data_IF_676699746150
#
_entry.id   IF_676699746150
#
_cell.length_a   1.000
_cell.length_b   1.000
_cell.length_c   1.000
_cell.angle_alpha   90.00
_cell.angle_beta   90.00
_cell.angle_gamma   90.00
#
_symmetry.space_group_name_H-M   'P 1'
#
loop_
_entity.id
_entity.type
_entity.pdbx_description
1 polymer ?
#
# COMPACT_ATOMS: atom_id res chain seq x y z
N UNK A 1 -6.97 -2.42 -20.80
CA UNK A 1 -6.79 -2.24 -19.08
C UNK A 1 -7.38 -0.44 -19.17
N UNK A 2 -7.43 0.36 -19.66
CA UNK A 2 -7.80 1.59 -19.41
C UNK A 2 -9.46 1.42 -19.42
N UNK A 3 -9.86 0.99 -20.57
CA UNK A 3 -11.53 0.84 -20.38
C UNK A 3 -11.78 0.39 -19.38
N UNK A 4 -11.30 -0.70 -19.06
CA UNK A 4 -12.04 -1.40 -18.04
C UNK A 4 -11.92 -0.60 -16.40
N UNK A 5 -10.89 0.08 -15.86
CA UNK A 5 -10.96 1.22 -15.24
C UNK A 5 -11.81 1.83 -15.75
N UNK A 6 -11.86 2.65 -16.60
CA UNK A 6 -12.87 3.77 -16.86
C UNK A 6 -14.19 3.43 -16.47
N UNK A 7 -14.89 2.48 -16.58
CA UNK A 7 -15.93 1.61 -16.27
C UNK A 7 -16.06 0.85 -15.04
N UNK A 8 -15.59 0.58 -14.38
CA UNK A 8 -15.28 0.32 -13.01
C UNK A 8 -15.34 1.86 -12.45
N UNK A 9 -14.42 3.09 -12.12
CA UNK A 9 -15.17 4.19 -11.99
C UNK A 9 -16.22 4.99 -11.73
N UNK A 10 -16.95 4.36 -13.28
CA UNK A 10 -18.05 4.92 -14.15
C UNK A 10 -18.90 4.14 -12.98
N UNK A 11 -19.28 2.77 -12.86
CA UNK A 11 -19.95 2.01 -11.74
C UNK A 11 -19.88 2.48 -10.31
N UNK A 12 -19.28 3.87 -9.83
CA UNK A 12 -18.36 3.51 -8.64
C UNK A 12 -18.01 2.05 -8.02
N UNK A 13 -16.45 1.63 -8.81
CA UNK A 13 -16.14 0.24 -7.97
C UNK A 13 -14.74 0.18 -8.28
N UNK A 14 -14.24 -0.05 -7.05
CA UNK A 14 -12.77 0.29 -7.44
C UNK A 14 -12.18 -1.55 -7.80
N UNK A 15 -11.46 -1.03 -9.16
CA UNK A 15 -10.96 -2.28 -10.06
C UNK A 15 -9.32 -2.81 -9.53
N UNK A 16 -9.21 -3.68 -9.35
CA UNK A 16 -7.50 -3.86 -8.97
C UNK A 16 -7.16 -5.52 -9.80
N UNK A 17 -6.44 -5.52 -10.41
CA UNK A 17 -5.72 -6.86 -11.59
C UNK A 17 -4.34 -7.66 -11.25
N UNK A 18 -4.91 -8.67 -10.64
CA UNK A 18 -3.93 -9.83 -9.97
C UNK A 18 -3.84 -10.71 -10.82
N UNK A 19 -2.63 -11.09 -12.08
CA UNK A 19 -2.62 -12.30 -12.57
C UNK A 19 -3.47 -12.43 -13.48
N UNK A 20 -3.95 -11.17 -13.98
CA UNK A 20 -4.78 -10.88 -15.16
C UNK A 20 -6.48 -11.08 -14.45
N UNK A 21 -6.45 -11.47 -13.67
CA UNK A 21 -7.76 -11.22 -13.16
C UNK A 21 -8.49 -10.17 -12.44
N UNK A 22 -9.68 -9.66 -12.82
CA UNK A 22 -9.96 -8.87 -12.03
C UNK A 22 -10.94 -8.79 -10.74
N UNK A 23 -10.14 -8.00 -9.32
CA UNK A 23 -10.93 -8.12 -8.22
C UNK A 23 -11.59 -6.73 -7.51
N UNK A 24 -12.78 -7.17 -7.48
CA UNK A 24 -13.70 -5.59 -7.53
C UNK A 24 -13.53 -5.81 -5.81
N UNK A 25 -13.70 -4.06 -5.35
CA UNK A 25 -13.91 -3.34 -3.98
C UNK A 25 -14.84 -3.02 -3.82
N UNK A 26 -15.53 -2.67 -2.73
CA UNK A 26 -16.41 -1.34 -2.27
C UNK A 26 -15.42 -0.50 -1.73
N UNK A 27 -16.13 0.54 -1.90
CA UNK A 27 -15.82 2.08 -1.87
C UNK A 27 -15.10 1.87 -0.11
N UNK A 28 -14.11 2.31 0.76
CA UNK A 28 -14.18 2.49 1.71
C UNK A 28 -14.58 2.97 2.73
N UNK A 29 -15.04 3.06 3.61
CA UNK A 29 -15.90 3.50 5.19
C UNK A 29 -15.10 5.00 5.60
N UNK A 30 -15.66 5.61 6.36
CA UNK A 30 -15.45 6.65 7.14
C UNK A 30 -14.08 6.01 7.87
N UNK A 31 -14.26 5.36 8.88
CA UNK A 31 -13.14 4.42 9.54
C UNK A 31 -12.04 4.14 8.91
N UNK A 32 -12.15 3.46 7.78
CA UNK A 32 -11.10 2.61 7.09
C UNK A 32 -9.74 4.49 6.58
N UNK A 33 -10.77 5.34 6.16
CA UNK A 33 -10.19 6.38 5.52
C UNK A 33 -9.96 7.26 6.74
N UNK A 34 -9.75 7.50 7.67
CA UNK A 34 -9.22 7.94 9.10
C UNK A 34 -7.46 6.97 9.27
N UNK A 35 -7.91 6.09 9.41
CA UNK A 35 -7.05 5.63 9.46
C UNK A 35 -5.78 5.41 8.43
N UNK A 36 -6.09 5.42 6.92
CA UNK A 36 -5.22 5.91 6.14
C UNK A 36 -4.60 6.99 6.22
N UNK A 37 -6.02 8.17 6.65
CA UNK A 37 -5.05 9.60 6.45
C UNK A 37 -4.02 9.96 8.08
N UNK A 38 -4.53 8.79 9.27
CA UNK A 38 -3.50 9.16 10.67
C UNK A 38 -2.15 8.56 10.38
N UNK A 39 -2.38 7.18 9.63
CA UNK A 39 -1.12 6.67 9.55
C UNK A 39 -0.02 7.24 8.30
N UNK A 40 -0.65 7.91 7.25
CA UNK A 40 0.12 8.74 5.80
C UNK A 40 0.53 9.75 6.87
N UNK A 41 -0.41 10.81 7.43
CA UNK A 41 0.20 11.97 8.15
C UNK A 41 1.29 11.80 9.44
N UNK A 42 1.74 10.59 9.43
CA UNK A 42 2.76 10.15 10.75
C UNK A 42 4.36 9.96 10.06
N UNK A 43 4.11 9.52 8.51
CA UNK A 43 5.17 9.51 7.69
C UNK A 43 6.15 10.67 7.72
N UNK A 44 7.54 10.06 8.42
CA UNK A 44 8.29 10.80 8.60
C UNK A 44 10.27 9.87 7.62
N UNK A 45 10.83 10.90 7.35
CA UNK A 45 12.21 10.85 6.83
C UNK A 45 13.25 10.42 8.79
N UNK A 46 13.95 9.13 8.43
CA UNK A 46 14.79 9.00 9.26
C UNK A 46 16.07 9.18 8.78
N UNK A 47 17.44 9.23 10.03
CA UNK A 47 18.02 9.81 9.29
C UNK A 47 19.38 8.24 8.63
N UNK A 48 18.48 7.27 8.38
CA UNK A 48 18.79 6.77 6.81
C UNK A 48 18.26 6.93 6.04
N UNK A 49 17.18 7.31 6.01
CA UNK A 49 16.93 8.26 4.95
C UNK A 49 17.12 9.25 4.68
N UNK A 50 17.65 9.80 5.44
CA UNK A 50 18.84 11.09 4.94
C UNK A 50 19.78 10.76 4.10
N UNK A 51 20.34 9.74 4.96
CA UNK A 51 21.99 9.65 4.30
C UNK A 51 21.70 8.23 2.69
N UNK A 52 20.57 7.75 2.85
CA UNK A 52 20.25 7.00 1.14
C UNK A 52 19.60 7.99 0.51
N UNK A 53 18.90 9.24 0.62
CA UNK A 53 18.70 10.50 -0.12
C UNK A 53 17.08 10.02 -0.33
N UNK A 54 16.65 9.01 0.47
CA UNK A 54 15.13 9.00 0.19
C UNK A 54 14.28 9.71 0.79
N UNK A 55 13.27 10.54 -0.36
CA UNK A 55 12.27 11.56 0.20
C UNK A 55 10.85 11.66 0.95
N UNK A 56 10.67 9.94 1.29
CA UNK A 56 9.81 9.62 1.50
C UNK A 56 8.39 9.75 1.24
N UNK A 57 8.36 10.33 -0.31
CA UNK A 57 7.25 10.67 -0.97
C UNK A 57 6.00 9.59 -1.05
N UNK A 58 5.39 9.88 -0.50
CA UNK A 58 4.00 9.01 -0.35
C UNK A 58 2.93 9.52 -1.17
N UNK A 59 1.98 8.64 -1.38
CA UNK A 59 0.87 9.09 -1.99
C UNK A 59 -0.37 8.09 -1.63
N UNK A 60 -1.84 8.02 -1.11
CA UNK A 60 -2.95 7.57 -0.93
C UNK A 60 -3.13 7.12 -2.40
N UNK A 61 -4.10 5.75 -2.63
CA UNK A 61 -5.37 5.30 -3.12
C UNK A 61 -4.84 6.04 -4.89
N UNK A 62 -3.58 5.50 -5.49
CA UNK A 62 -3.53 5.76 -6.29
C UNK A 62 -3.07 4.20 -7.27
N UNK A 63 -3.08 4.42 -8.72
CA UNK A 63 -2.66 2.83 -9.22
C UNK A 63 -1.38 2.96 -9.54
N UNK A 64 -0.85 1.62 -9.30
CA UNK A 64 0.71 1.27 -9.68
C UNK A 64 0.29 0.09 -10.61
N UNK A 65 0.94 0.21 -11.90
CA UNK A 65 1.12 -1.06 -12.79
C UNK A 65 2.47 -1.90 -12.42
N UNK A 66 2.60 -2.95 -12.49
CA UNK A 66 3.68 -4.16 -11.87
C UNK A 66 4.03 -4.62 -13.13
N UNK A 67 5.50 -5.08 -13.72
CA UNK A 67 5.74 -5.45 -14.37
C UNK A 67 5.29 -6.49 -15.27
N UNK A 68 4.75 -7.32 -14.42
CA UNK A 68 3.97 -8.64 -14.71
C UNK A 68 2.82 -8.86 -15.59
N UNK A 69 2.07 -7.23 -15.04
CA UNK A 69 1.08 -6.61 -15.40
C UNK A 69 -0.06 -6.48 -14.89
N UNK A 70 -0.34 -6.91 -13.45
CA UNK A 70 -0.91 -6.60 -12.31
C UNK A 70 -1.26 -5.30 -12.05
N UNK A 71 -2.27 -4.65 -11.81
CA UNK A 71 -2.63 -3.44 -11.33
C UNK A 71 -3.43 -3.20 -10.21
N UNK A 72 -2.58 -2.65 -9.44
CA UNK A 72 -3.24 -2.65 -7.87
C UNK A 72 -3.01 -1.05 -7.23
N UNK A 73 -3.88 -1.07 -6.14
CA UNK A 73 -4.32 0.02 -5.52
C UNK A 73 -4.22 0.28 -4.07
N UNK A 74 -2.72 0.47 -3.98
CA UNK A 74 -2.92 0.47 -2.03
C UNK A 74 -3.46 1.10 -1.17
N UNK A 75 -3.90 1.54 -0.46
CA UNK A 75 -4.41 2.51 0.30
C UNK A 75 -2.80 4.08 0.75
N UNK A 76 -1.38 3.36 1.27
CA UNK A 76 -0.96 4.14 0.90
C UNK A 76 0.63 3.68 0.10
N UNK A 77 1.23 4.47 -0.93
CA UNK A 77 2.48 3.56 -1.46
C UNK A 77 3.79 4.79 -0.79
N UNK A 78 4.81 4.15 -0.85
CA UNK A 78 6.13 5.02 -0.37
C UNK A 78 7.10 4.62 -1.78
N UNK A 79 7.74 6.12 -1.81
CA UNK A 79 8.74 5.81 -3.39
C UNK A 79 9.67 7.03 -1.98
N UNK A 80 11.18 6.38 -2.44
CA UNK A 80 12.49 7.48 -2.27
C UNK A 80 12.41 8.61 -2.96
N UNK A 81 11.71 8.95 -4.68
CA UNK A 81 11.43 9.62 -5.44
C UNK A 81 10.01 9.91 -5.52
N UNK A 82 9.78 11.28 -6.09
CA UNK A 82 8.22 11.51 -6.52
C UNK A 82 8.37 10.76 -7.80
N UNK A 83 7.62 9.71 -8.52
CA UNK A 83 6.95 9.14 -9.78
C UNK A 83 6.83 10.30 -10.83
N UNK A 84 6.81 9.73 -12.19
CA UNK A 84 7.19 11.06 -13.16
C UNK A 84 5.86 10.12 -13.63
N UNK A 85 4.93 9.71 -13.64
CA UNK A 85 3.39 9.55 -14.31
C UNK A 85 2.34 10.34 -13.63
N UNK A 86 1.80 11.06 -14.03
CA UNK A 86 0.78 12.25 -13.11
C UNK A 86 -0.71 11.77 -13.86
N UNK A 87 -1.18 11.34 -14.55
CA UNK A 87 -2.29 11.24 -15.44
C UNK A 87 -2.52 9.51 -15.42
N UNK A 88 -1.14 8.76 -15.28
CA UNK A 88 -1.34 7.43 -15.81
C UNK A 88 -1.07 6.78 -14.53
N UNK A 89 -1.60 5.18 -14.45
CA UNK A 89 -0.72 3.98 -13.61
C UNK A 89 0.55 4.59 -13.54
N UNK A 90 0.96 4.45 -11.84
CA UNK A 90 2.53 4.58 -11.69
C UNK A 90 3.27 3.33 -11.86
N UNK A 91 4.51 3.19 -12.74
CA UNK A 91 5.18 2.09 -12.58
C UNK A 91 6.11 1.83 -12.13
N UNK A 92 6.33 3.01 -11.24
CA UNK A 92 7.87 3.05 -10.32
C UNK A 92 7.26 2.28 -9.19
N UNK A 93 8.12 0.94 -9.06
CA UNK A 93 7.92 0.33 -7.98
C UNK A 93 7.94 0.76 -6.46
N UNK A 94 6.82 1.01 -5.97
CA UNK A 94 7.31 1.67 -4.73
C UNK A 94 8.14 0.70 -3.21
N UNK A 95 8.97 1.26 -2.24
CA UNK A 95 9.27 0.98 -1.74
C UNK A 95 8.69 0.68 0.04
N UNK A 96 7.64 0.73 -0.02
CA UNK A 96 6.84 0.50 0.49
C UNK A 96 5.36 0.36 0.50
N UNK A 97 4.42 -0.46 0.88
CA UNK A 97 3.13 -0.33 0.41
C UNK A 97 2.43 -0.55 2.37
N UNK A 98 1.19 0.75 2.50
CA UNK A 98 0.59 0.22 3.87
C UNK A 98 -0.86 -0.20 3.07
N UNK A 99 -1.63 -0.83 3.74
CA UNK A 99 -2.86 -1.31 3.42
C UNK A 99 -3.81 -1.44 4.69
N UNK A 100 -4.77 -0.69 5.03
CA UNK A 100 -5.83 -0.55 5.93
C UNK A 100 -7.01 -1.84 5.73
N UNK A 101 -6.95 -2.96 6.46
CA UNK A 101 -7.89 -3.55 6.72
C UNK A 101 -9.35 -3.37 6.18
N UNK A 102 -10.25 -3.61 5.14
CA UNK A 102 -11.79 -3.52 5.09
C UNK A 102 -12.50 -4.64 5.48
N UNK A 103 -13.24 -4.53 6.42
CA UNK A 103 -14.47 -5.63 7.04
C UNK A 103 -14.46 -6.50 5.56
N UNK A 104 -14.34 -7.89 5.85
CA UNK A 104 -14.82 -8.91 5.23
C UNK A 104 -13.80 -8.82 3.49
N UNK A 105 -12.65 -8.34 3.81
CA UNK A 105 -10.89 -8.64 3.01
C UNK A 105 -10.13 -8.72 3.54
N UNK A 106 -10.35 -9.65 5.14
CA UNK A 106 -8.84 -9.88 5.41
C UNK A 106 -8.26 -10.86 4.96
N UNK A 107 -8.40 -11.74 4.40
CA UNK A 107 -8.20 -12.66 3.64
C UNK A 107 -7.17 -12.07 2.69
N UNK A 108 -7.59 -11.47 1.91
CA UNK A 108 -7.12 -10.67 0.91
C UNK A 108 -5.87 -9.56 1.59
N UNK A 109 -6.32 -8.62 2.15
CA UNK A 109 -5.45 -7.80 2.76
C UNK A 109 -4.36 -8.20 3.73
N UNK A 110 -4.54 -9.75 4.66
CA UNK A 110 -3.50 -10.35 5.39
C UNK A 110 -2.70 -11.02 4.95
N UNK A 111 -3.06 -11.45 4.43
CA UNK A 111 -2.44 -12.86 3.15
C UNK A 111 -2.24 -13.20 1.70
N UNK A 112 -3.00 -12.51 1.04
CA UNK A 112 -2.62 -12.43 -0.70
C UNK A 112 -1.85 -11.71 -0.96
N UNK A 113 -1.80 -10.15 -0.22
CA UNK A 113 -1.62 -8.40 -0.44
C UNK A 113 -0.24 -8.33 0.00
N UNK A 114 0.72 -9.24 1.44
CA UNK A 114 2.06 -8.53 1.35
C UNK A 114 2.69 -10.16 0.61
N UNK A 115 2.35 -11.29 0.13
CA UNK A 115 3.24 -12.01 -0.69
C UNK A 115 2.55 -11.72 -2.05
N UNK A 116 1.51 -10.78 -3.02
CA UNK A 116 2.28 -10.13 -3.59
C UNK A 116 3.30 -8.77 -3.95
N UNK A 117 2.73 -8.15 -3.12
CA UNK A 117 4.23 -6.91 -3.26
C UNK A 117 5.43 -7.34 -2.79
N UNK A 118 5.55 -8.45 -2.30
CA UNK A 118 7.02 -8.69 -1.48
C UNK A 118 7.83 -9.31 -3.24
N UNK A 119 6.89 -10.06 -3.66
CA UNK A 119 7.19 -10.88 -5.34
C UNK A 119 7.56 -9.96 -6.19
N UNK A 120 6.98 -8.76 -6.04
CA UNK A 120 6.96 -7.39 -7.10
C UNK A 120 8.25 -6.56 -6.52
N UNK A 121 8.77 -7.00 -5.65
CA UNK A 121 9.88 -6.23 -5.37
C UNK A 121 9.98 -4.72 -4.30
N UNK A 122 8.46 -4.80 -3.77
CA UNK A 122 8.38 -3.63 -2.52
C UNK A 122 8.58 -5.01 -1.23
N UNK A 123 9.73 -3.76 -0.52
CA UNK A 123 10.51 -4.20 0.07
C UNK A 123 10.05 -4.23 2.20
N UNK A 124 9.14 -3.39 1.98
CA UNK A 124 8.06 -3.29 3.32
C UNK A 124 6.70 -3.54 3.36
N UNK A 125 5.76 -4.41 3.38
CA UNK A 125 4.21 -4.10 3.72
C UNK A 125 4.24 -4.34 4.72
N UNK A 126 3.02 -3.20 5.18
CA UNK A 126 2.62 -3.13 6.34
C UNK A 126 1.18 -3.00 6.27
N UNK A 127 0.27 -3.95 7.20
CA UNK A 127 -0.94 -3.71 7.15
C UNK A 127 -1.89 -4.17 9.02
N UNK A 128 -2.68 -2.94 8.49
CA UNK A 128 -3.37 -2.74 9.69
C UNK A 128 -4.67 -2.87 9.92
N UNK A 129 -5.09 -3.82 10.90
CA UNK A 129 -6.42 -4.07 10.96
C UNK A 129 -6.97 -2.91 12.34
N UNK A 130 -8.45 -2.03 11.82
CA UNK A 130 -8.62 -1.12 13.09
C UNK A 130 -9.53 -1.79 13.54
N UNK A 131 -10.23 -3.48 13.30
CA UNK A 131 -10.94 -4.09 13.91
C UNK A 131 -10.18 -5.13 15.31
N UNK A 132 -9.28 -5.22 15.06
CA UNK A 132 -8.60 -5.91 16.22
C UNK A 132 -7.03 -5.42 16.25
N UNK A 133 -6.66 -4.44 15.71
CA UNK A 133 -5.39 -3.68 16.26
C UNK A 133 -3.98 -4.57 16.26
N UNK A 134 -4.36 -5.42 15.33
CA UNK A 134 -3.31 -6.17 14.64
C UNK A 134 -2.51 -5.01 13.60
N UNK A 135 -1.28 -5.12 13.64
CA UNK A 135 -0.52 -4.49 12.99
C UNK A 135 0.56 -5.82 11.82
N UNK A 136 0.71 -6.00 10.70
CA UNK A 136 1.56 -7.10 10.11
C UNK A 136 2.33 -6.26 9.43
N UNK A 137 3.70 -6.81 9.76
CA UNK A 137 4.83 -6.34 9.27
C UNK A 137 5.69 -7.08 8.81
N UNK A 138 5.38 -7.35 7.26
CA UNK A 138 6.12 -8.30 6.62
C UNK A 138 7.33 -7.67 5.36
N UNK A 139 8.20 -8.05 5.44
CA UNK A 139 9.69 -8.25 4.75
C UNK A 139 10.09 -9.79 3.68
N UNK A 140 10.94 -9.73 2.92
CA UNK A 140 11.44 -10.98 2.27
C UNK A 140 11.79 -11.95 3.45
N UNK A 141 12.40 -11.15 4.32
CA UNK A 141 12.98 -12.42 4.67
C UNK A 141 12.04 -12.59 6.44
N UNK A 142 11.76 -11.82 7.01
CA UNK A 142 10.63 -11.90 8.31
C UNK A 142 9.23 -11.59 7.85
N UNK A 143 8.39 -11.64 9.20
CA UNK A 143 6.88 -11.05 9.14
C UNK A 143 7.19 -11.18 10.71
N UNK A 144 6.63 -10.29 10.97
CA UNK A 144 6.28 -9.69 12.06
C UNK A 144 4.73 -9.23 12.60
N UNK A 145 4.35 -9.31 13.58
CA UNK A 145 2.85 -9.20 14.51
C UNK A 145 2.89 -7.99 15.54
N UNK A 146 2.43 -6.85 15.27
CA UNK A 146 2.41 -6.21 16.72
C UNK A 146 1.01 -5.66 16.65
N UNK A 147 0.87 -4.79 18.19
CA UNK A 147 -0.58 -4.50 18.17
C UNK A 147 -0.44 -2.83 18.49
N UNK A 148 -1.45 -2.28 17.44
CA UNK A 148 -1.33 -1.00 17.51
C UNK A 148 -1.28 0.06 18.76
N UNK A 149 -0.83 1.61 19.27
CA UNK A 149 -0.21 1.54 17.93
C UNK A 149 1.31 1.60 18.18
N UNK A 150 2.18 1.30 17.25
CA UNK A 150 3.55 0.88 17.16
C UNK A 150 4.17 1.66 16.08
N UNK A 151 5.52 2.19 16.24
CA UNK A 151 6.47 2.62 15.52
C UNK A 151 6.90 1.34 14.54
N UNK A 152 7.12 1.61 13.44
CA UNK A 152 7.35 0.98 11.88
C UNK A 152 8.44 1.51 11.25
N UNK A 153 9.82 1.19 11.30
CA UNK A 153 10.67 1.30 10.43
C UNK A 153 10.74 0.81 8.93
N UNK A 154 11.03 1.97 8.30
CA UNK A 154 11.06 1.23 6.76
C UNK A 154 12.38 0.72 6.44
N UNK A 155 12.56 -0.41 5.57
CA UNK A 155 13.98 -0.49 4.47
C UNK A 155 14.78 0.99 4.06
N UNK A 156 13.26 1.46 3.50
CA UNK A 156 14.10 3.32 2.58
C UNK A 156 14.64 3.80 3.48
N UNK A 157 14.30 3.54 4.94
CA UNK A 157 15.01 5.53 5.39
C UNK A 157 13.87 6.33 5.88
N UNK A 158 12.49 5.75 5.66
CA UNK A 158 11.10 5.85 6.16
C UNK A 158 10.76 5.67 7.32
N UNK A 159 10.07 6.18 8.64
CA UNK A 159 9.34 5.64 9.33
C UNK A 159 7.45 6.09 9.41
N UNK A 160 6.99 5.19 9.91
CA UNK A 160 5.30 5.29 10.22
C UNK A 160 5.10 5.25 11.70
N UNK A 161 3.24 5.30 12.10
CA UNK A 161 3.25 5.03 13.57
C UNK A 161 1.60 4.33 13.00
N UNK A 162 1.53 3.10 13.08
CA UNK A 162 0.20 2.16 13.15
C UNK A 162 -0.56 2.01 14.14
#
# INVERSE_FOLDING_TARGET
MEDLIQRADEAGVRLEIVGGLPLWEAHPVLKHQEEVDRIRASIRKTDLGESAGCDCFHIPDVYILFPEGSLKRPDVSIFCRRPDEEEEAITLIPEAVIEVVSRGYEVKDLEIGPRFYLQQGVKDVVVFDPYTLLVLHARQEDVSRQVSPVTIELKCGCRCIV
#
